data_IF_526616918085
#
_entry.id   IF_526616918085
#
_cell.length_a   1.000
_cell.length_b   1.000
_cell.length_c   1.000
_cell.angle_alpha   90.00
_cell.angle_beta   90.00
_cell.angle_gamma   90.00
#
_symmetry.space_group_name_H-M   'P 1'
#
loop_
_entity.id
_entity.type
_entity.pdbx_description
1 polymer ?
#
# COMPACT_ATOMS: atom_id res chain seq x y z
N UNK A 1 -11.59 -48.95 64.65
CA UNK A 1 -12.57 -49.86 64.45
C UNK A 1 -13.05 -49.74 63.27
N UNK A 2 -12.91 -51.19 61.83
CA UNK A 2 -14.04 -51.06 60.92
C UNK A 2 -13.95 -50.04 59.80
N UNK A 3 -14.17 -50.21 58.54
CA UNK A 3 -14.37 -51.53 57.66
C UNK A 3 -13.81 -50.72 56.45
N UNK A 4 -12.75 -51.56 55.52
CA UNK A 4 -12.99 -52.03 53.78
C UNK A 4 -14.25 -51.00 53.06
N UNK A 5 -13.74 -50.73 52.00
CA UNK A 5 -14.57 -50.83 50.31
C UNK A 5 -13.61 -50.14 49.56
N UNK A 6 -13.12 -50.53 48.30
CA UNK A 6 -12.76 -50.75 47.49
C UNK A 6 -13.32 -50.85 46.07
N UNK A 7 -12.52 -51.32 44.55
CA UNK A 7 -12.21 -49.82 43.89
C UNK A 7 -12.96 -49.32 42.27
N UNK A 8 -12.88 -48.85 41.26
CA UNK A 8 -13.34 -48.73 40.54
C UNK A 8 -11.75 -48.60 39.21
N UNK A 9 -11.49 -49.54 38.25
CA UNK A 9 -10.91 -49.83 37.43
C UNK A 9 -10.99 -49.09 36.19
N UNK A 10 -10.34 -48.20 35.54
CA UNK A 10 -10.44 -47.34 34.92
C UNK A 10 -8.73 -48.03 33.51
N UNK A 11 -9.07 -48.82 32.91
CA UNK A 11 -8.86 -49.67 31.64
C UNK A 11 -8.29 -48.60 30.52
N UNK A 12 -6.89 -49.04 30.06
CA UNK A 12 -6.30 -48.07 28.84
C UNK A 12 -6.72 -48.72 27.47
N UNK A 13 -6.52 -48.14 27.04
CA UNK A 13 -6.52 -48.89 25.19
C UNK A 13 -6.64 -47.16 24.49
N UNK A 14 -5.33 -48.12 24.27
CA UNK A 14 -4.91 -46.59 23.11
C UNK A 14 -5.21 -47.40 21.89
N UNK A 15 -5.00 -46.32 20.51
CA UNK A 15 -4.86 -46.46 18.98
C UNK A 15 -6.23 -46.59 18.31
N UNK A 16 -6.24 -44.42 17.81
CA UNK A 16 -6.89 -44.23 16.90
C UNK A 16 -5.89 -43.48 15.65
N UNK A 17 -5.50 -44.33 14.72
CA UNK A 17 -5.26 -43.69 13.81
C UNK A 17 -5.39 -42.33 13.16
N UNK A 18 -4.67 -42.01 12.32
CA UNK A 18 -4.98 -40.62 11.66
C UNK A 18 -4.73 -40.86 10.08
N UNK A 19 -5.29 -40.87 9.14
CA UNK A 19 -5.37 -41.15 7.83
C UNK A 19 -6.17 -40.55 7.01
N UNK A 20 -5.34 -39.29 6.30
CA UNK A 20 -5.40 -38.33 5.24
C UNK A 20 -7.00 -38.14 4.72
N UNK A 21 -7.67 -37.21 4.94
CA UNK A 21 -8.86 -36.54 3.85
C UNK A 21 -7.94 -35.89 3.03
N UNK A 22 -8.29 -36.03 1.36
CA UNK A 22 -7.66 -35.47 0.50
C UNK A 22 -8.87 -34.56 -0.25
N UNK A 23 -9.25 -33.13 -0.03
CA UNK A 23 -9.68 -32.55 -0.43
C UNK A 23 -9.43 -31.94 -1.70
N UNK A 24 -10.42 -32.00 -2.78
CA UNK A 24 -9.61 -31.88 -4.21
C UNK A 24 -10.54 -30.38 -3.88
N UNK A 25 -8.97 -29.53 -4.47
CA UNK A 25 -9.81 -28.30 -5.04
C UNK A 25 -9.93 -28.37 -6.31
N UNK A 26 -11.11 -28.23 -6.27
CA UNK A 26 -11.93 -27.53 -8.36
C UNK A 26 -11.20 -26.59 -8.59
N UNK A 27 -10.53 -26.82 -9.68
CA UNK A 27 -10.47 -25.81 -10.39
C UNK A 27 -11.36 -25.23 -10.86
N UNK A 28 -11.91 -23.70 -10.64
CA UNK A 28 -13.11 -23.37 -11.30
C UNK A 28 -12.44 -22.47 -12.70
N UNK A 29 -13.28 -22.72 -13.63
CA UNK A 29 -12.93 -22.11 -14.87
C UNK A 29 -13.51 -20.99 -15.66
N UNK A 30 -13.25 -19.66 -14.32
CA UNK A 30 -14.28 -18.47 -14.71
C UNK A 30 -13.04 -17.13 -14.39
N UNK A 31 -11.78 -17.44 -14.91
CA UNK A 31 -11.18 -15.76 -15.26
C UNK A 31 -11.45 -15.23 -16.30
N UNK A 32 -12.68 -14.26 -15.71
CA UNK A 32 -13.35 -13.51 -16.50
C UNK A 32 -12.41 -12.58 -17.38
N UNK A 33 -12.47 -12.22 -18.94
CA UNK A 33 -11.93 -11.81 -19.67
C UNK A 33 -11.27 -10.25 -19.29
N UNK A 34 -10.12 -10.05 -19.03
CA UNK A 34 -9.29 -8.65 -19.10
C UNK A 34 -7.95 -9.16 -20.38
N UNK A 35 -8.60 -9.17 -21.66
CA UNK A 35 -7.34 -9.43 -23.05
C UNK A 35 -6.82 -7.99 -23.05
N UNK A 36 -5.92 -7.31 -22.03
CA UNK A 36 -4.33 -6.85 -22.44
C UNK A 36 -3.57 -7.75 -22.58
N UNK A 37 -2.71 -7.09 -23.68
CA UNK A 37 -1.34 -8.23 -23.94
C UNK A 37 -0.75 -8.26 -22.87
N UNK A 38 -1.12 -8.99 -21.47
CA UNK A 38 -0.10 -8.71 -20.56
C UNK A 38 0.66 -10.07 -20.80
N UNK A 39 2.27 -9.16 -21.04
CA UNK A 39 3.44 -10.29 -20.58
C UNK A 39 3.38 -10.57 -19.54
N UNK A 40 2.11 -11.78 -18.65
CA UNK A 40 1.60 -12.09 -17.37
C UNK A 40 2.67 -12.48 -16.52
N UNK A 41 2.23 -12.15 -15.47
CA UNK A 41 2.78 -12.51 -13.82
C UNK A 41 3.05 -13.85 -14.16
N UNK A 42 4.33 -14.14 -13.70
CA UNK A 42 4.58 -15.52 -13.41
C UNK A 42 4.41 -15.93 -11.87
N UNK A 43 4.35 -17.22 -11.66
CA UNK A 43 4.91 -17.88 -10.05
C UNK A 43 5.91 -17.16 -10.00
N UNK A 44 6.59 -16.77 -10.73
CA UNK A 44 8.34 -16.35 -10.17
C UNK A 44 8.50 -14.65 -9.81
N UNK A 45 7.03 -14.32 -10.05
CA UNK A 45 7.05 -12.37 -9.79
C UNK A 45 6.92 -12.02 -8.40
N UNK A 46 8.42 -11.28 -7.79
CA UNK A 46 7.95 -10.74 -6.71
C UNK A 46 6.80 -9.81 -6.07
N UNK A 47 6.01 -10.19 -4.55
CA UNK A 47 5.30 -9.26 -4.05
C UNK A 47 6.31 -7.74 -4.01
N UNK A 48 5.39 -6.62 -4.39
CA UNK A 48 6.05 -5.48 -4.15
C UNK A 48 4.86 -4.26 -3.40
N UNK A 49 5.66 -3.27 -2.81
CA UNK A 49 4.74 -2.13 -2.24
C UNK A 49 5.05 -1.65 -0.78
N UNK A 50 4.02 -1.50 0.39
CA UNK A 50 4.27 -0.78 1.43
C UNK A 50 4.42 -2.23 2.21
N UNK A 51 6.21 -1.98 2.81
CA UNK A 51 6.97 -2.89 3.59
C UNK A 51 7.28 -3.76 2.92
N UNK A 52 7.52 -3.95 1.63
CA UNK A 52 8.09 -5.13 1.17
C UNK A 52 9.39 -4.45 0.11
N UNK A 53 10.36 -5.62 -0.39
CA UNK A 53 11.17 -5.45 -0.91
C UNK A 53 10.67 -4.26 -2.02
N UNK A 54 11.38 -3.20 -2.77
CA UNK A 54 11.49 -2.97 -4.33
C UNK A 54 12.03 -3.78 -5.37
N UNK A 55 11.22 -3.42 -6.24
CA UNK A 55 11.35 -4.18 -7.34
C UNK A 55 12.84 -4.44 -7.93
N UNK A 56 13.26 -5.23 -8.67
CA UNK A 56 14.65 -5.48 -9.45
C UNK A 56 14.71 -4.26 -10.24
N UNK A 57 16.10 -3.82 -10.81
CA UNK A 57 16.16 -2.99 -11.73
C UNK A 57 15.89 -3.39 -12.95
N UNK A 58 15.07 -2.52 -13.94
CA UNK A 58 14.47 -2.97 -14.89
C UNK A 58 12.56 -3.50 -14.71
N UNK A 59 12.36 -3.06 -13.45
CA UNK A 59 10.82 -3.73 -13.39
C UNK A 59 10.30 -2.72 -12.77
N UNK A 60 8.87 -2.43 -12.72
CA UNK A 60 8.06 -1.33 -12.05
C UNK A 60 6.78 -2.23 -10.89
N UNK A 61 6.77 -2.11 -10.03
CA UNK A 61 5.56 -1.89 -9.10
C UNK A 61 4.34 -2.21 -10.10
N UNK A 62 3.74 -3.25 -10.45
CA UNK A 62 2.13 -2.87 -10.74
C UNK A 62 1.19 -3.53 -9.46
N UNK A 63 0.51 -1.96 -9.63
CA UNK A 63 -0.88 -2.80 -8.58
C UNK A 63 -2.10 -2.85 -8.99
N UNK A 64 -2.59 -3.64 -8.54
CA UNK A 64 -4.19 -3.80 -8.98
C UNK A 64 -4.94 -2.46 -9.21
N UNK A 65 -5.80 -2.34 -10.25
CA UNK A 65 -6.90 -1.38 -10.38
C UNK A 65 -6.01 -0.01 -10.08
N UNK A 66 -5.00 0.04 -10.44
CA UNK A 66 -3.90 1.45 -10.76
C UNK A 66 -3.69 1.67 -9.02
N UNK A 67 -4.09 1.03 -8.18
CA UNK A 67 -3.98 1.56 -6.63
C UNK A 67 -2.89 2.22 -6.15
N UNK A 68 -1.54 2.22 -6.56
CA UNK A 68 -0.58 2.83 -6.37
C UNK A 68 -0.16 2.47 -4.70
N UNK A 69 -0.78 1.16 -4.29
CA UNK A 69 -0.05 0.96 -2.82
C UNK A 69 -0.99 1.04 -2.21
N UNK A 70 -2.07 1.62 -2.34
CA UNK A 70 -3.30 1.41 -1.84
C UNK A 70 -4.16 0.22 -1.82
N UNK A 71 -5.17 0.06 -0.78
CA UNK A 71 -5.95 -1.59 -1.21
C UNK A 71 -7.04 -1.09 -2.63
N UNK A 72 -6.60 -1.87 -3.43
CA UNK A 72 -7.32 -2.22 -4.72
C UNK A 72 -8.80 -2.64 -4.34
N UNK A 73 -9.97 -2.64 -5.06
CA UNK A 73 -11.19 -3.02 -5.00
C UNK A 73 -11.18 -4.28 -4.91
N UNK A 74 -10.38 -5.45 -5.72
CA UNK A 74 -10.09 -6.68 -4.83
C UNK A 74 -9.63 -6.91 -3.76
N UNK A 75 -9.00 -5.81 -3.34
CA UNK A 75 -8.67 -6.43 -1.80
C UNK A 75 -7.45 -6.77 -1.48
N UNK A 76 -6.46 -6.52 -2.73
CA UNK A 76 -4.96 -6.58 -3.01
C UNK A 76 -4.24 -4.98 -2.49
N UNK A 77 -3.25 -5.54 -1.67
CA UNK A 77 -2.79 -4.30 -0.77
C UNK A 77 -1.37 -4.41 -1.16
N UNK A 78 -0.78 -4.95 -1.98
CA UNK A 78 0.51 -5.12 -2.44
C UNK A 78 0.29 -5.09 -3.99
N UNK A 79 1.62 -5.05 -5.08
CA UNK A 79 1.69 -4.71 -6.43
C UNK A 79 2.29 -6.05 -6.43
N UNK A 80 2.76 -6.41 -7.71
CA UNK A 80 3.47 -7.63 -8.12
C UNK A 80 4.49 -6.90 -9.23
N UNK A 81 5.53 -7.25 -8.59
CA UNK A 81 6.85 -6.41 -9.87
C UNK A 81 6.45 -7.40 -11.52
N UNK A 82 6.75 -6.64 -11.89
CA UNK A 82 6.50 -6.64 -13.62
C UNK A 82 7.85 -5.96 -14.59
N UNK A 83 8.16 -6.74 -15.44
CA UNK A 83 9.07 -6.29 -15.91
C UNK A 83 8.69 -5.08 -16.51
N UNK A 84 9.81 -4.38 -16.68
CA UNK A 84 9.47 -2.66 -18.05
C UNK A 84 9.83 -3.20 -18.90
N UNK A 85 8.68 -2.68 -20.41
CA UNK A 85 8.79 -2.56 -21.49
C UNK A 85 9.88 -2.07 -22.52
N UNK A 86 10.64 -3.21 -23.28
CA UNK A 86 11.88 -2.37 -23.69
C UNK A 86 11.69 -1.47 -24.40
N UNK A 87 10.38 -1.01 -24.99
CA UNK A 87 10.14 -0.07 -26.04
C UNK A 87 8.62 -0.04 -26.16
N UNK A 88 8.20 1.48 -26.41
CA UNK A 88 7.10 1.74 -26.37
C UNK A 88 6.71 1.93 -27.91
N UNK A 89 5.08 2.13 -28.18
CA UNK A 89 4.78 2.76 -29.48
C UNK A 89 4.77 4.00 -29.04
N UNK A 90 4.54 5.05 -30.70
CA UNK A 90 4.35 6.10 -30.60
C UNK A 90 3.22 6.96 -30.36
N UNK A 91 2.09 6.04 -29.48
CA UNK A 91 0.66 6.78 -29.25
C UNK A 91 1.71 7.78 -28.20
N UNK A 92 0.34 9.01 -28.32
CA UNK A 92 0.22 9.94 -26.32
C UNK A 92 -1.37 10.18 -26.27
N UNK A 93 -1.62 9.27 -25.39
CA UNK A 93 -2.98 9.26 -25.43
C UNK A 93 -2.78 10.55 -23.78
N UNK A 94 -1.76 10.48 -23.07
CA UNK A 94 -1.74 11.03 -21.65
C UNK A 94 -1.80 10.21 -20.52
N UNK A 95 -1.29 9.66 -19.46
CA UNK A 95 -1.55 9.07 -18.20
C UNK A 95 -1.25 9.36 -17.28
N UNK A 96 -1.86 9.31 -16.03
CA UNK A 96 -0.67 9.84 -14.75
C UNK A 96 -0.36 8.10 -13.76
N UNK A 97 1.13 8.80 -13.51
CA UNK A 97 1.53 7.63 -13.10
C UNK A 97 1.49 7.81 -11.38
N UNK A 98 2.04 6.92 -10.65
CA UNK A 98 1.78 6.46 -9.17
C UNK A 98 2.80 7.33 -8.55
N UNK A 99 3.69 8.23 -9.26
CA UNK A 99 4.75 9.56 -8.70
C UNK A 99 3.98 10.55 -9.17
N UNK A 100 2.69 10.90 -9.74
CA UNK A 100 1.97 12.04 -9.64
C UNK A 100 2.50 12.62 -10.90
N UNK A 101 2.89 11.82 -12.22
CA UNK A 101 3.67 12.66 -13.49
C UNK A 101 2.96 12.08 -14.53
N UNK A 102 2.57 13.06 -15.48
CA UNK A 102 2.27 12.98 -16.41
C UNK A 102 3.24 12.33 -17.61
N UNK A 103 2.58 10.86 -17.79
CA UNK A 103 3.66 10.20 -18.83
C UNK A 103 2.52 10.52 -20.36
N UNK A 104 3.32 10.38 -21.26
CA UNK A 104 2.54 10.24 -23.29
C UNK A 104 1.93 9.18 -23.05
N UNK A 105 2.19 7.84 -22.27
CA UNK A 105 1.34 6.94 -22.54
C UNK A 105 1.74 5.87 -22.03
N UNK A 106 0.75 4.38 -20.91
CA UNK A 106 1.29 3.49 -19.90
C UNK A 106 2.49 2.93 -20.13
N UNK A 107 2.99 2.68 -21.17
CA UNK A 107 4.36 1.87 -21.84
C UNK A 107 5.29 3.23 -21.55
N UNK A 108 5.15 4.20 -21.37
CA UNK A 108 6.05 5.16 -21.64
C UNK A 108 6.14 5.53 -19.64
N UNK A 109 5.39 5.13 -18.66
CA UNK A 109 5.65 5.16 -17.60
C UNK A 109 6.17 3.90 -17.04
N UNK A 110 5.65 2.51 -17.32
CA UNK A 110 6.17 1.00 -17.01
C UNK A 110 7.60 1.14 -17.32
N UNK A 111 8.03 1.33 -18.45
CA UNK A 111 9.36 1.63 -18.83
C UNK A 111 10.33 2.79 -18.09
N UNK A 112 9.49 3.60 -17.58
CA UNK A 112 10.05 4.10 -15.98
C UNK A 112 10.20 4.11 -15.31
N UNK A 113 9.47 2.76 -14.43
CA UNK A 113 10.10 2.18 -13.77
C UNK A 113 8.29 2.53 -12.61
N UNK A 114 6.83 2.78 -13.16
CA UNK A 114 6.31 3.92 -12.79
C UNK A 114 4.76 3.34 -12.92
N UNK A 115 3.77 2.47 -12.12
CA UNK A 115 2.82 2.51 -12.82
C UNK A 115 1.47 3.49 -12.57
N UNK A 116 0.58 3.04 -13.54
CA UNK A 116 -0.71 4.03 -13.89
C UNK A 116 -1.04 4.44 -12.81
N UNK A 117 -1.58 5.37 -12.47
CA UNK A 117 -2.61 6.09 -11.67
C UNK A 117 -4.08 6.57 -12.22
N UNK A 118 -4.88 6.77 -11.33
CA UNK A 118 -6.12 7.33 -11.44
C UNK A 118 -5.86 8.88 -12.22
N UNK A 119 -6.66 9.30 -13.31
CA UNK A 119 -6.09 10.56 -13.86
C UNK A 119 -6.50 11.99 -13.24
N UNK A 120 -7.26 11.87 -12.18
CA UNK A 120 -7.44 12.42 -11.13
C UNK A 120 -6.20 12.56 -10.34
N UNK A 121 -5.53 11.64 -10.17
CA UNK A 121 -3.97 11.70 -9.64
C UNK A 121 -2.73 12.83 -9.81
N UNK A 122 -3.10 13.16 -11.23
CA UNK A 122 -2.46 14.23 -11.71
C UNK A 122 -3.00 15.74 -12.19
N UNK A 123 -4.42 15.41 -12.02
CA UNK A 123 -5.57 16.60 -12.33
C UNK A 123 -5.13 17.58 -10.81
N UNK A 124 -4.80 17.17 -9.49
CA UNK A 124 -4.78 18.17 -8.50
C UNK A 124 -2.82 18.37 -8.47
N UNK A 125 -2.74 19.44 -8.13
CA UNK A 125 -1.50 20.51 -8.29
C UNK A 125 -0.71 19.78 -7.66
N UNK A 126 -0.62 19.22 -6.30
CA UNK A 126 0.43 18.52 -5.47
C UNK A 126 1.26 17.47 -6.14
N UNK A 127 2.03 17.12 -6.09
CA UNK A 127 3.42 15.77 -6.28
C UNK A 127 2.59 15.21 -5.29
N UNK A 128 2.60 13.56 -5.29
CA UNK A 128 2.19 12.59 -3.96
C UNK A 128 3.36 11.85 -3.25
N UNK A 129 3.79 11.77 -2.45
CA UNK A 129 4.20 11.57 -0.81
C UNK A 129 4.36 10.46 -0.56
N UNK A 130 5.39 9.98 0.87
CA UNK A 130 5.24 8.81 1.89
C UNK A 130 4.92 7.76 1.11
N UNK A 131 4.11 6.33 1.80
CA UNK A 131 3.69 5.44 1.43
C UNK A 131 5.24 4.59 0.43
N UNK A 132 4.55 3.78 -0.18
CA UNK A 132 5.93 2.94 -0.87
C UNK A 132 6.85 3.37 -1.76
N UNK A 133 6.20 4.83 -2.24
CA UNK A 133 6.82 5.79 -3.06
C UNK A 133 8.37 6.33 -2.17
N UNK A 134 8.12 6.49 -0.83
CA UNK A 134 9.32 7.14 0.05
C UNK A 134 9.20 8.35 -0.47
N UNK A 135 8.44 8.68 -1.24
CA UNK A 135 8.83 10.60 -1.97
C UNK A 135 8.60 11.41 -0.65
N UNK A 136 9.86 12.07 -0.67
CA UNK A 136 9.18 13.47 0.23
C UNK A 136 8.62 14.49 -0.42
N UNK A 137 8.16 15.26 0.03
CA UNK A 137 7.94 16.57 -0.27
C UNK A 137 9.16 17.70 -0.27
N UNK A 138 8.87 18.69 -1.53
CA UNK A 138 9.72 20.08 -1.18
C UNK A 138 10.17 20.63 0.15
N UNK A 139 11.32 21.16 0.30
CA UNK A 139 11.44 21.91 2.18
C UNK A 139 10.66 22.34 2.44
N UNK A 140 9.41 23.14 1.56
CA UNK A 140 8.36 24.28 1.88
C UNK A 140 6.55 23.62 1.75
N UNK A 141 7.11 22.90 1.57
CA UNK A 141 5.95 21.54 1.71
C UNK A 141 5.93 20.42 2.60
N UNK A 142 4.29 20.43 3.08
CA UNK A 142 4.40 18.91 3.97
C UNK A 142 2.99 17.58 3.35
N UNK A 143 3.83 16.70 4.03
CA UNK A 143 2.87 15.22 2.83
C UNK A 143 1.63 15.29 3.59
N UNK A 144 0.30 15.43 2.98
CA UNK A 144 -1.13 15.72 3.53
C UNK A 144 -1.49 14.33 3.32
N UNK A 145 -2.28 13.65 4.14
CA UNK A 145 -2.29 12.38 4.34
C UNK A 145 -3.96 11.93 4.52
N UNK A 146 -4.83 11.65 3.58
CA UNK A 146 -5.95 11.36 3.75
C UNK A 146 -6.72 10.40 4.96
N UNK A 147 -5.99 9.62 5.32
CA UNK A 147 -5.64 9.25 6.43
C UNK A 147 -4.84 9.52 7.65
N UNK A 148 -5.33 9.50 9.09
CA UNK A 148 -3.98 9.77 10.14
C UNK A 148 -2.83 8.72 10.64
N UNK A 149 -3.03 7.96 9.18
CA UNK A 149 -1.47 6.78 9.35
C UNK A 149 -1.01 6.84 9.08
N UNK A 150 -0.08 8.38 9.07
CA UNK A 150 0.81 8.99 8.25
C UNK A 150 1.41 8.00 7.06
N UNK A 151 0.97 7.88 5.66
CA UNK A 151 0.51 7.27 5.15
C UNK A 151 1.13 5.60 5.05
N UNK A 152 0.75 5.16 5.56
CA UNK A 152 0.63 3.64 5.80
C UNK A 152 -0.23 2.52 4.94
N UNK A 153 -1.28 3.71 4.56
CA UNK A 153 -2.02 2.78 4.09
C UNK A 153 -2.21 3.14 2.22
N UNK A 154 -1.89 4.43 1.81
CA UNK A 154 -1.92 5.34 0.80
C UNK A 154 -1.00 6.56 0.84
N UNK A 155 -0.58 6.69 -0.57
CA UNK A 155 0.63 7.97 -0.64
C UNK A 155 -0.44 9.38 -0.03
N UNK A 156 0.24 10.49 0.01
CA UNK A 156 -0.68 11.73 0.42
C UNK A 156 -0.26 12.89 -0.83
N UNK A 157 -0.69 13.81 -0.54
CA UNK A 157 -0.27 14.88 -1.58
C UNK A 157 0.70 15.95 -0.64
N UNK A 158 1.62 16.89 -1.29
CA UNK A 158 2.06 17.75 -1.02
C UNK A 158 1.45 18.61 -1.13
N UNK A 159 1.43 19.29 -0.38
CA UNK A 159 0.71 20.73 -0.21
C UNK A 159 1.51 21.39 0.35
N UNK A 160 1.84 23.08 0.37
CA UNK A 160 2.48 23.68 0.72
C UNK A 160 2.43 24.44 2.21
N UNK A 161 3.43 24.40 3.17
CA UNK A 161 3.17 24.74 4.22
C UNK A 161 2.49 26.37 4.77
N UNK A 162 1.78 25.92 5.71
CA UNK A 162 1.10 27.07 5.90
C UNK A 162 2.01 28.48 6.59
N UNK A 163 1.90 30.01 6.59
CA UNK A 163 2.23 30.61 7.45
C UNK A 163 2.12 30.52 8.77
N UNK A 164 2.86 30.32 9.94
CA UNK A 164 3.01 30.70 11.23
C UNK A 164 1.65 31.28 11.82
N UNK A 165 2.26 32.58 11.06
CA UNK A 165 1.19 33.66 11.40
C UNK A 165 -0.77 33.32 11.09
N UNK A 166 -0.74 32.43 10.49
CA UNK A 166 -2.16 32.04 9.95
C UNK A 166 -2.38 30.79 11.15
N UNK A 167 -1.77 30.57 12.15
CA UNK A 167 -1.96 29.15 12.98
C UNK A 167 -2.85 30.06 13.96
N UNK A 168 -3.64 29.05 14.15
CA UNK A 168 -4.68 29.46 15.61
C UNK A 168 -3.80 29.32 16.97
N UNK A 169 -4.05 30.67 18.03
CA UNK A 169 -3.01 30.41 19.18
C UNK A 169 -3.72 29.62 20.17
N UNK A 170 -4.95 29.13 20.08
CA UNK A 170 -5.64 28.16 20.94
C UNK A 170 -5.25 26.71 20.97
N UNK A 171 -4.29 26.41 21.65
CA UNK A 171 -3.61 24.83 21.57
C UNK A 171 -4.65 23.80 21.82
N UNK A 172 -5.13 23.23 20.93
CA UNK A 172 -5.59 21.83 21.34
C UNK A 172 -4.44 20.86 20.98
N UNK A 173 -3.71 20.11 21.45
CA UNK A 173 -2.37 19.25 20.96
C UNK A 173 -3.02 18.00 20.08
N UNK A 174 -2.29 17.57 19.10
CA UNK A 174 -2.06 16.58 18.59
C UNK A 174 -0.85 16.09 18.00
N UNK A 175 -0.76 14.70 17.96
CA UNK A 175 0.44 14.25 17.53
C UNK A 175 0.37 14.30 16.17
N UNK A 176 1.71 14.09 15.33
CA UNK A 176 2.08 14.57 14.19
C UNK A 176 2.87 13.24 13.86
N UNK A 177 3.37 13.60 12.29
CA UNK A 177 3.85 11.54 11.98
C UNK A 177 5.18 11.89 12.17
N UNK A 178 6.01 12.81 12.72
CA UNK A 178 7.57 12.67 13.68
C UNK A 178 7.40 12.17 15.10
N UNK A 179 6.02 11.71 15.93
CA UNK A 179 6.18 11.09 16.75
C UNK A 179 5.77 12.58 17.90
N UNK A 180 6.02 13.40 17.16
CA UNK A 180 6.19 14.91 18.00
C UNK A 180 4.56 15.51 18.01
N UNK A 181 4.37 16.02 19.52
CA UNK A 181 2.99 16.66 19.83
C UNK A 181 3.32 18.21 19.36
N UNK A 182 1.86 18.47 18.60
CA UNK A 182 2.23 20.03 18.43
C UNK A 182 0.74 20.63 19.09
N UNK A 183 0.66 22.29 18.92
CA UNK A 183 -0.10 22.55 19.84
C UNK A 183 -1.85 22.50 18.19
N UNK A 184 -1.19 22.42 17.65
CA UNK A 184 -3.15 22.43 16.25
C UNK A 184 -1.69 21.28 15.26
N UNK A 185 -3.07 21.13 14.64
CA UNK A 185 -2.85 20.66 13.35
C UNK A 185 -1.54 21.83 11.78
N UNK A 186 -2.09 22.93 12.51
CA UNK A 186 -1.33 24.47 11.47
C UNK A 186 0.29 23.85 11.85
N UNK A 187 0.13 23.85 12.96
CA UNK A 187 1.97 23.75 13.58
C UNK A 187 2.15 23.07 13.52
N UNK A 188 2.14 21.16 12.79
CA UNK A 188 2.72 20.61 12.62
C UNK A 188 2.77 20.70 11.13
N UNK A 189 1.88 20.91 10.44
CA UNK A 189 2.30 21.60 9.14
C UNK A 189 3.06 22.54 8.57
N UNK A 190 3.17 23.55 9.31
CA UNK A 190 4.74 24.57 9.51
C UNK A 190 5.62 23.68 9.50
N UNK A 191 5.55 22.66 10.51
CA UNK A 191 6.94 22.19 10.67
C UNK A 191 6.77 21.03 9.70
N UNK A 192 6.20 20.82 9.10
CA UNK A 192 6.66 19.88 7.78
C UNK A 192 5.84 18.34 7.90
N UNK A 193 4.78 18.24 8.75
CA UNK A 193 4.45 17.05 9.30
C UNK A 193 2.51 16.51 9.89
N UNK A 194 2.37 16.02 9.00
CA UNK A 194 0.71 15.73 8.46
C UNK A 194 0.21 15.01 10.13
N UNK A 195 -0.95 15.15 10.52
CA UNK A 195 -1.54 15.03 11.79
C UNK A 195 -1.47 13.09 11.69
N UNK A 196 -0.93 12.99 13.55
CA UNK A 196 -1.58 11.59 13.13
C UNK A 196 -1.98 10.91 14.64
N UNK A 197 -2.39 9.61 14.48
CA UNK A 197 -3.86 9.16 15.20
C UNK A 197 -3.05 9.37 16.84
N UNK A 198 -1.51 8.79 16.50
CA UNK A 198 -1.03 8.50 18.01
C UNK A 198 0.25 9.04 18.00
N UNK A 199 1.25 9.32 18.88
CA UNK A 199 2.67 9.81 19.23
C UNK A 199 2.89 8.65 19.55
N UNK A 200 4.00 7.82 18.27
CA UNK A 200 4.82 6.65 18.38
C UNK A 200 6.59 6.90 18.51
#
# INVERSE_FOLDING_TARGET
MTKRAAPLIFLFLASGACSSGAYSLGSDPQALDDAGNDAGATDADPPCGVGLAACPSGSYCDFADDACGGIAANGATHGICRTAPASCDGSCTTVCGCDGLEYCNACVAERAGVDVAPAEWCATSGRRCGAWLGAGCAPDEFCDFAEVDCGASRPGECLVRPDISACPTSCNPICACDGVEYCTECHAHVAGYDRAQTCQ
#
